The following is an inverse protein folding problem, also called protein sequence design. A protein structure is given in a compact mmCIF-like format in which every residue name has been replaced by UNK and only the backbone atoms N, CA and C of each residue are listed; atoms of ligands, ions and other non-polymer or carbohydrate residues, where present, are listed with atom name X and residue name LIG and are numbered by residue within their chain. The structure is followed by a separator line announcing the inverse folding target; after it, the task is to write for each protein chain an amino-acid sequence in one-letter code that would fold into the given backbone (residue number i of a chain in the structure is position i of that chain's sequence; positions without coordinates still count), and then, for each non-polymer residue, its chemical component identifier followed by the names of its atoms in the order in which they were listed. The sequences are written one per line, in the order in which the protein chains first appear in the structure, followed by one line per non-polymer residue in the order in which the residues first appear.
data_IF_263124194756
#
_entry.id   IF_263124194756
#
_cell.length_a   1.000
_cell.length_b   1.000
_cell.length_c   1.000
_cell.angle_alpha   90.00
_cell.angle_beta   90.00
_cell.angle_gamma   90.00
#
_symmetry.space_group_name_H-M   'P 1'
#
loop_
_entity.id
_entity.type
_entity.pdbx_description
1 polymer ?
#
# COMPACT_ATOMS: atom_id res chain seq x y z
N UNK A 1 -5.64 -0.09 -13.84
CA UNK A 1 -4.46 0.80 -13.13
C UNK A 1 -4.08 0.52 -11.75
N UNK A 2 -4.82 -0.11 -10.98
CA UNK A 2 -4.10 -0.42 -9.53
C UNK A 2 -2.58 -1.00 -9.54
N UNK A 3 -2.90 -0.97 -8.78
CA UNK A 3 -0.78 -1.06 -8.38
C UNK A 3 -0.17 -0.12 -9.16
N UNK A 4 -0.29 0.66 -10.17
CA UNK A 4 0.66 1.64 -10.82
C UNK A 4 1.23 2.60 -10.26
N UNK A 5 2.59 3.06 -10.40
CA UNK A 5 3.17 3.93 -9.59
C UNK A 5 2.98 5.44 -10.40
N UNK A 6 2.76 6.07 -9.83
CA UNK A 6 2.41 7.34 -10.57
C UNK A 6 3.24 8.71 -10.01
N UNK A 7 3.84 9.50 -10.62
CA UNK A 7 3.98 10.87 -10.12
C UNK A 7 2.73 11.94 -10.38
N UNK A 8 2.91 12.57 -9.00
CA UNK A 8 1.94 13.94 -9.06
C UNK A 8 2.40 14.84 -9.24
N UNK A 9 1.77 15.84 -10.84
CA UNK A 9 2.56 16.84 -10.69
C UNK A 9 2.23 18.54 -10.53
N UNK A 10 1.39 18.28 -9.75
CA UNK A 10 0.85 20.07 -9.51
C UNK A 10 0.55 19.75 -8.15
N UNK A 11 0.85 20.86 -6.91
CA UNK A 11 0.18 21.27 -5.64
C UNK A 11 1.19 21.23 -4.54
N UNK A 12 1.20 21.13 -3.18
CA UNK A 12 1.82 20.87 -1.89
C UNK A 12 2.82 19.82 -2.09
N UNK A 13 2.21 18.85 -2.72
CA UNK A 13 2.84 17.14 -3.01
C UNK A 13 3.00 17.01 -3.92
N UNK A 14 3.29 18.02 -5.36
CA UNK A 14 4.27 17.72 -6.50
C UNK A 14 5.22 17.13 -5.99
N UNK A 15 5.93 16.34 -7.07
CA UNK A 15 7.01 15.76 -7.80
C UNK A 15 7.06 14.62 -6.24
N UNK A 16 5.96 13.79 -5.81
CA UNK A 16 5.97 12.84 -4.55
C UNK A 16 5.63 11.93 -5.54
N UNK A 17 5.76 10.80 -5.67
CA UNK A 17 5.65 9.37 -5.79
C UNK A 17 4.68 8.88 -5.45
N UNK A 18 3.31 8.14 -5.77
CA UNK A 18 2.11 7.47 -5.23
C UNK A 18 1.85 6.31 -6.12
N UNK A 19 0.67 5.89 -5.12
CA UNK A 19 0.16 4.49 -5.96
C UNK A 19 -1.02 4.52 -5.60
N UNK A 20 -1.50 4.15 -7.09
CA UNK A 20 -3.00 3.86 -7.28
C UNK A 20 -3.74 2.71 -6.49
N UNK A 21 -4.51 3.03 -5.30
CA UNK A 21 -5.00 1.67 -4.26
C UNK A 21 -6.62 1.14 -4.93
N UNK A 22 -6.89 2.27 -5.25
CA UNK A 22 -8.78 1.94 -5.85
C UNK A 22 -8.37 3.15 -7.27
N UNK A 23 -9.81 2.76 -8.07
CA UNK A 23 -10.29 3.62 -8.76
C UNK A 23 -11.86 3.88 -8.58
N UNK A 24 -12.13 5.05 -8.30
CA UNK A 24 -13.67 5.27 -7.90
C UNK A 24 -14.42 5.61 -8.93
N UNK A 25 -13.88 6.81 -9.92
CA UNK A 25 -14.98 6.88 -10.90
C UNK A 25 -13.87 6.85 -12.37
N UNK A 26 -14.39 7.03 -13.62
CA UNK A 26 -13.56 7.16 -14.60
C UNK A 26 -12.57 8.39 -14.62
N UNK A 27 -12.60 9.11 -14.02
CA UNK A 27 -11.23 10.23 -13.82
C UNK A 27 -10.82 10.74 -12.45
N UNK A 28 -11.60 9.77 -11.25
CA UNK A 28 -10.77 10.20 -10.15
C UNK A 28 -10.30 9.01 -9.37
N UNK A 29 -9.07 8.55 -9.08
CA UNK A 29 -8.81 7.85 -8.62
C UNK A 29 -8.22 7.64 -6.84
N UNK A 30 -7.89 6.47 -6.08
CA UNK A 30 -8.09 7.06 -4.90
C UNK A 30 -6.15 5.91 -4.83
N UNK A 31 -5.45 7.37 -4.65
CA UNK A 31 -3.79 7.20 -3.88
C UNK A 31 -3.37 7.53 -2.81
N UNK A 32 -2.36 6.66 -2.70
CA UNK A 32 -1.67 6.71 -1.16
C UNK A 32 -0.13 6.29 -1.44
N UNK A 33 0.57 6.39 -0.14
CA UNK A 33 2.08 6.25 -0.13
C UNK A 33 2.69 7.38 0.43
N UNK A 34 3.43 8.35 -0.33
CA UNK A 34 4.41 9.50 0.16
C UNK A 34 3.37 10.85 0.30
N UNK A 35 2.35 10.80 -0.34
CA UNK A 35 0.96 11.85 -0.26
C UNK A 35 -0.23 11.18 0.34
N UNK A 36 -0.72 11.68 1.01
CA UNK A 36 -1.85 11.91 2.06
C UNK A 36 -2.75 10.98 1.22
N UNK A 37 -3.48 10.10 1.73
CA UNK A 37 -4.52 9.03 1.18
C UNK A 37 -5.62 9.92 0.48
N UNK A 38 -6.11 9.91 -0.59
CA UNK A 38 -7.14 11.02 -0.97
C UNK A 38 -7.18 10.47 -2.35
N UNK A 39 -8.45 11.38 -2.81
CA UNK A 39 -9.02 11.44 -4.39
C UNK A 39 -8.08 12.07 -4.44
N UNK A 40 -7.85 11.95 -5.93
CA UNK A 40 -7.17 12.72 -7.10
C UNK A 40 -7.82 12.51 -8.06
N UNK A 41 -7.64 13.47 -9.59
CA UNK A 41 -8.15 12.97 -10.96
C UNK A 41 -7.00 12.98 -11.56
N UNK A 42 -7.40 11.81 -12.50
CA UNK A 42 -6.23 11.37 -12.95
C UNK A 42 -4.99 12.35 -13.94
N UNK A 43 -5.69 13.42 -14.51
CA UNK A 43 -5.32 14.24 -15.37
C UNK A 43 -3.56 15.17 -14.26
N UNK A 44 -3.91 15.33 -13.46
CA UNK A 44 -2.95 15.51 -12.22
C UNK A 44 -1.68 14.50 -11.93
N UNK A 45 -1.73 13.19 -12.79
CA UNK A 45 -1.12 12.10 -12.11
C UNK A 45 -0.94 11.66 -13.71
N UNK A 46 0.57 11.19 -13.32
CA UNK A 46 1.72 11.21 -14.38
C UNK A 46 1.89 9.59 -14.34
N UNK A 47 1.57 8.23 -15.33
CA UNK A 47 1.55 6.80 -14.61
C UNK A 47 3.64 6.59 -15.55
N UNK A 48 4.36 6.54 -14.25
CA UNK A 48 5.66 5.96 -14.98
C UNK A 48 6.12 4.71 -15.55
N UNK A 49 4.48 3.96 -15.71
CA UNK A 49 4.54 2.54 -16.67
C UNK A 49 5.50 1.84 -15.33
N UNK A 50 6.03 1.22 -13.99
CA UNK A 50 6.14 0.82 -13.38
C UNK A 50 4.69 0.17 -12.34
N UNK A 51 4.46 -0.59 -12.31
CA UNK A 51 3.52 -1.69 -11.68
C UNK A 51 3.46 -2.43 -10.45
N UNK A 52 3.27 -1.84 -9.34
CA UNK A 52 3.16 -2.81 -8.07
C UNK A 52 2.00 -3.92 -7.90
N UNK A 53 2.35 -5.01 -7.46
CA UNK A 53 1.68 -5.96 -7.48
C UNK A 53 1.17 -5.88 -5.99
N UNK A 54 -0.33 -5.11 -5.81
CA UNK A 54 -0.73 -4.90 -4.39
C UNK A 54 -2.29 -5.09 -4.49
N UNK A 55 -3.04 -5.55 -3.99
CA UNK A 55 -4.69 -5.54 -3.94
C UNK A 55 -5.12 -4.67 -3.89
N UNK A 56 -6.35 -4.69 -4.28
CA UNK A 56 -7.83 -3.25 -4.48
C UNK A 56 -7.74 -2.69 -3.23
N UNK A 57 -7.78 -1.68 -2.48
CA UNK A 57 -8.10 -1.31 -0.94
C UNK A 57 -7.11 -1.79 -0.29
N UNK A 58 -6.02 -1.74 -0.81
CA UNK A 58 -4.52 -2.47 0.33
C UNK A 58 -4.66 -1.13 1.26
N UNK A 59 -4.03 -1.53 2.67
CA UNK A 59 -3.72 -0.37 3.47
C UNK A 59 -2.32 -0.23 3.30
N UNK A 60 -2.48 1.43 3.62
CA UNK A 60 -1.01 2.10 3.80
C UNK A 60 -0.25 1.57 3.83
N UNK A 61 0.02 0.51 5.10
CA UNK A 61 1.17 0.25 5.81
C UNK A 61 1.82 -1.11 4.23
N UNK A 62 0.90 -1.53 3.90
CA UNK A 62 1.50 -2.66 2.61
C UNK A 62 2.04 -1.44 1.20
N UNK A 63 0.96 -0.68 1.12
CA UNK A 63 1.54 0.60 0.00
C UNK A 63 2.90 0.76 0.21
N UNK A 64 3.72 0.97 1.31
CA UNK A 64 4.62 2.06 1.97
C UNK A 64 5.92 0.74 2.13
N UNK A 65 5.13 -0.93 1.99
CA UNK A 65 6.34 -1.45 1.94
C UNK A 65 6.60 -2.10 0.90
N UNK A 66 5.82 -1.92 -0.64
CA UNK A 66 5.47 -2.17 -1.76
C UNK A 66 6.76 -1.21 -2.51
N UNK A 67 6.32 0.10 -2.06
CA UNK A 67 7.42 1.16 -2.82
C UNK A 67 8.57 0.84 -2.09
N UNK A 68 9.03 0.64 -1.06
CA UNK A 68 10.06 0.30 -0.40
C UNK A 68 10.56 -0.49 -1.37
N UNK A 69 10.09 -1.74 -1.57
CA UNK A 69 10.70 -3.04 -2.34
C UNK A 69 10.91 -2.93 -3.84
N UNK A 70 10.48 -1.24 -4.34
CA UNK A 70 11.44 -1.17 -5.86
C UNK A 70 12.43 0.15 -5.34
N UNK A 71 12.81 0.88 -4.19
CA UNK A 71 13.39 1.47 -4.12
C UNK A 71 13.04 3.07 -4.00
N UNK A 72 11.70 3.13 -3.92
CA UNK A 72 11.36 4.72 -4.50
C UNK A 72 11.14 5.30 -3.19
N UNK A 73 12.50 6.62 -3.31
CA UNK A 73 13.03 7.08 -2.23
C UNK A 73 11.47 7.97 -0.78
N UNK A 74 11.02 7.54 -0.15
CA UNK A 74 10.43 8.04 0.79
C UNK A 74 11.78 9.56 1.32
N UNK A 75 11.38 11.07 1.37
CA UNK A 75 12.54 11.53 1.93
C UNK A 75 12.63 11.13 3.29
N UNK A 76 13.67 10.56 3.35
CA UNK A 76 14.53 10.46 5.15
C UNK A 76 16.36 10.23 4.24
N UNK A 77 17.27 10.92 4.98
CA UNK A 77 18.54 10.22 4.32
C UNK A 77 18.75 9.20 3.96
N UNK A 78 19.65 8.60 3.30
CA UNK A 78 19.47 7.09 2.95
C UNK A 78 20.48 6.39 3.92
N UNK A 79 19.66 5.39 4.63
CA UNK A 79 20.12 4.12 5.32
C UNK A 79 19.82 2.85 4.75
N UNK A 80 20.28 2.55 4.00
CA UNK A 80 21.17 1.19 4.12
C UNK A 80 19.98 -0.05 2.91
N UNK A 81 20.93 -0.57 2.45
CA UNK A 81 20.26 -1.67 1.76
C UNK A 81 20.34 -2.59 2.32
N UNK A 82 19.32 -3.94 1.85
CA UNK A 82 19.30 -5.29 1.54
C UNK A 82 17.90 -5.79 1.25
N UNK A 83 18.10 -6.28 0.11
CA UNK A 83 17.91 -7.82 -0.03
C UNK A 83 18.26 -8.87 0.87
N UNK A 84 17.61 -10.01 0.48
CA UNK A 84 16.00 -10.67 0.27
C UNK A 84 15.66 -11.71 1.89
N UNK A 85 14.51 -11.42 2.19
CA UNK A 85 13.73 -12.53 2.69
C UNK A 85 13.97 -13.19 3.94
N UNK A 86 13.49 -13.97 4.69
CA UNK A 86 12.11 -14.67 4.98
C UNK A 86 12.33 -15.08 6.42
N UNK A 87 10.98 -15.56 7.16
CA UNK A 87 10.76 -15.78 8.39
C UNK A 87 8.88 -15.98 9.29
N UNK A 88 8.52 -16.91 8.53
CA UNK A 88 8.26 -18.10 9.63
C UNK A 88 6.60 -18.05 10.48
N UNK A 89 6.22 -19.04 10.18
CA UNK A 89 5.07 -20.00 11.24
C UNK A 89 5.65 -19.69 12.61
N UNK A 90 4.84 -19.58 13.72
CA UNK A 90 3.64 -20.89 14.34
C UNK A 90 3.55 -19.94 15.66
N UNK A 91 2.16 -19.91 16.36
CA UNK A 91 2.21 -20.49 17.38
C UNK A 91 0.85 -20.51 17.61
N UNK A 92 0.29 -21.40 17.62
CA UNK A 92 -0.87 -21.92 18.26
C UNK A 92 -1.17 -21.98 20.13
N UNK A 93 -2.09 -21.88 20.95
CA UNK A 93 -2.40 -21.89 21.80
C UNK A 93 -4.04 -22.31 21.65
N UNK A 94 -4.07 -23.53 21.98
CA UNK A 94 -5.31 -24.42 22.87
C UNK A 94 -5.81 -23.81 23.87
N UNK A 95 -7.15 -24.39 23.90
CA UNK A 95 -8.39 -24.67 25.64
C UNK A 95 -8.99 -23.39 25.58
N UNK A 96 -9.77 -22.82 25.89
CA UNK A 96 -10.75 -23.84 26.79
C UNK A 96 -12.31 -23.84 26.40
N UNK A 97 -12.91 -25.16 26.85
CA UNK A 97 -13.81 -25.68 26.74
C UNK A 97 -15.12 -24.59 27.09
N UNK A 98 -16.63 -24.67 26.17
CA UNK A 98 -17.87 -24.51 26.21
C UNK A 98 -18.90 -26.07 25.38
N UNK A 99 -18.91 -27.00 25.99
CA UNK A 99 -19.64 -27.52 26.06
C UNK A 99 -20.83 -27.77 26.73
N UNK A 100 -22.21 -27.30 25.76
CA UNK A 100 -23.23 -27.20 25.94
C UNK A 100 -23.84 -28.84 26.78
N UNK A 101 -23.91 -29.05 27.76
CA UNK A 101 -25.39 -30.37 27.75
C UNK A 101 -25.64 -29.40 29.51
N UNK A 102 -26.78 -28.93 29.62
CA UNK A 102 -27.70 -29.20 30.87
C UNK A 102 -28.59 -30.15 31.07
N UNK A 103 -27.96 -30.57 31.67
CA UNK A 103 -29.35 -32.00 32.49
C UNK A 103 -30.03 -31.12 33.63
N UNK A 104 -31.40 -31.30 33.80
CA UNK A 104 -31.73 -30.94 35.11
C UNK A 104 -32.57 -32.07 35.62
#
# INVERSE_FOLDING_TARGET
MIGNLCVKLVGREGKRYCVIVDQIDSTHVLIDGNVKRRKCNINHLEVTGRKLSIKKGASTAEVHKAMEKEGIKTTKPKGKASGPKPSKKKVKKDKNAGSKSRPK
#
